data_IF_534478522786
#
_entry.id   IF_534478522786
#
_cell.length_a   1.000
_cell.length_b   1.000
_cell.length_c   1.000
_cell.angle_alpha   90.00
_cell.angle_beta   90.00
_cell.angle_gamma   90.00
#
_symmetry.space_group_name_H-M   'P 1'
#
loop_
_entity.id
_entity.type
_entity.pdbx_description
1 polymer ?
#
# COMPACT_ATOMS: atom_id res chain seq x y z
N UNK A 1 18.16 26.92 3.04
CA UNK A 1 16.82 26.85 2.72
C UNK A 1 16.46 27.84 2.01
N UNK A 2 15.63 27.60 0.97
CA UNK A 2 15.22 28.11 -0.03
C UNK A 2 14.00 28.46 0.32
N UNK A 3 13.42 29.38 0.98
CA UNK A 3 11.97 29.15 1.12
C UNK A 3 11.17 30.43 -0.01
N UNK A 4 10.61 28.94 -0.52
CA UNK A 4 9.36 29.15 -2.23
C UNK A 4 8.29 29.70 -1.79
N UNK A 5 8.17 30.87 -1.90
CA UNK A 5 6.87 31.96 -1.17
C UNK A 5 5.72 31.53 -2.00
N UNK A 6 5.78 31.39 -3.41
CA UNK A 6 4.83 30.76 -4.55
C UNK A 6 4.40 29.09 -4.29
N UNK A 7 5.14 28.50 -3.68
CA UNK A 7 5.04 27.41 -3.57
C UNK A 7 3.83 26.84 -2.06
N UNK A 8 4.30 27.86 -1.19
CA UNK A 8 3.49 28.12 0.36
C UNK A 8 2.30 28.74 -0.07
N UNK A 9 2.40 29.45 -1.17
CA UNK A 9 1.14 29.74 -1.10
C UNK A 9 0.25 29.37 -1.80
N UNK A 10 0.64 28.15 -3.00
CA UNK A 10 -0.02 27.64 -3.67
C UNK A 10 -0.42 26.88 -2.86
N UNK A 11 0.32 25.85 -2.08
CA UNK A 11 -0.19 24.98 -0.91
C UNK A 11 -1.14 25.64 -0.27
N UNK A 12 -1.42 26.44 0.38
CA UNK A 12 -2.75 27.44 0.94
C UNK A 12 -3.84 27.32 0.12
N UNK A 13 -4.31 27.82 -1.09
CA UNK A 13 -4.95 27.68 -2.10
C UNK A 13 -5.56 26.30 -2.82
N UNK A 14 -4.57 25.60 -2.84
CA UNK A 14 -4.87 24.03 -3.09
C UNK A 14 -3.55 22.92 -2.46
N UNK A 15 -4.14 22.85 -1.28
CA UNK A 15 -3.52 21.99 -0.09
C UNK A 15 -3.74 20.76 -0.57
N UNK A 16 -2.48 19.94 -0.67
CA UNK A 16 -2.63 18.27 -0.49
C UNK A 16 -3.23 17.44 -0.03
N UNK A 17 -4.28 16.71 -0.31
CA UNK A 17 -5.15 15.80 0.39
C UNK A 17 -5.61 14.52 0.20
N UNK A 18 -5.88 14.53 1.55
CA UNK A 18 -5.81 12.91 2.01
C UNK A 18 -6.67 11.85 0.76
N UNK A 19 -6.42 11.15 0.06
CA UNK A 19 -6.89 10.24 -0.76
C UNK A 19 -8.03 9.79 -0.73
N UNK A 20 -8.73 9.41 0.54
CA UNK A 20 -9.76 8.41 1.41
C UNK A 20 -10.58 9.57 1.94
N UNK A 21 -9.77 10.47 2.90
CA UNK A 21 -11.27 11.27 3.48
C UNK A 21 -11.27 12.72 2.85
N UNK A 22 -10.38 13.30 2.33
CA UNK A 22 -9.83 14.79 1.69
C UNK A 22 -9.38 15.52 2.75
N UNK A 23 -9.01 15.45 3.11
CA UNK A 23 -8.23 16.34 5.02
C UNK A 23 -7.23 16.59 3.68
N UNK A 24 -6.90 18.08 4.00
CA UNK A 24 -5.56 18.71 4.05
C UNK A 24 -5.11 18.10 4.96
N UNK A 25 -3.48 17.24 3.94
CA UNK A 25 -2.48 17.03 4.52
C UNK A 25 -1.48 17.51 4.83
N UNK A 26 -0.67 16.92 6.24
CA UNK A 26 0.24 17.75 6.78
C UNK A 26 1.82 17.92 5.65
N UNK A 27 2.43 18.60 5.52
CA UNK A 27 4.12 18.32 5.04
C UNK A 27 4.96 16.54 5.09
N UNK A 28 4.56 16.07 6.30
CA UNK A 28 5.00 15.08 6.40
C UNK A 28 4.26 13.93 5.91
N UNK A 29 2.86 14.18 5.73
CA UNK A 29 1.98 13.42 5.12
C UNK A 29 1.99 13.25 3.68
N UNK A 30 2.18 12.03 3.31
CA UNK A 30 1.93 11.81 1.95
C UNK A 30 0.72 10.64 1.47
N UNK A 31 0.05 11.20 0.66
CA UNK A 31 -1.30 10.21 -0.17
C UNK A 31 -2.29 9.81 1.07
N UNK A 32 -1.89 9.38 1.96
CA UNK A 32 -2.71 9.51 3.46
C UNK A 32 -2.77 9.96 4.44
N UNK A 33 -3.49 10.34 5.10
CA UNK A 33 -3.04 11.34 6.42
C UNK A 33 -3.18 10.40 7.56
N UNK A 34 -2.33 10.49 8.53
CA UNK A 34 -2.45 9.17 10.03
C UNK A 34 -3.27 8.78 10.46
N UNK A 35 -5.18 9.13 10.20
CA UNK A 35 -6.11 8.88 10.59
C UNK A 35 -6.76 7.67 9.94
N UNK A 36 -6.56 8.16 8.81
CA UNK A 36 -6.52 6.80 7.59
C UNK A 36 -6.13 5.85 7.59
N UNK A 37 -4.54 6.03 7.93
CA UNK A 37 -3.58 5.02 8.05
C UNK A 37 -4.22 4.13 9.43
N UNK A 38 -4.02 4.73 10.30
CA UNK A 38 -4.55 3.63 11.46
C UNK A 38 -6.03 3.42 11.27
N UNK A 39 -6.94 3.93 10.50
CA UNK A 39 -8.18 3.13 10.34
C UNK A 39 -8.01 1.90 9.10
N UNK A 40 -6.74 1.50 8.37
CA UNK A 40 -6.62 0.60 7.63
C UNK A 40 -6.36 -0.72 8.97
N UNK A 41 -7.36 -1.73 7.65
CA UNK A 41 -7.54 -3.17 8.52
C UNK A 41 -6.30 -4.01 7.73
N UNK A 42 -5.33 -4.13 8.50
CA UNK A 42 -4.47 -4.58 8.55
C UNK A 42 -4.52 -5.60 9.28
N UNK A 43 -3.89 -6.96 8.67
CA UNK A 43 -4.22 -8.51 9.09
C UNK A 43 -2.97 -8.88 10.16
N UNK A 44 -2.13 -8.45 10.72
CA UNK A 44 -0.80 -9.32 11.35
C UNK A 44 -0.53 -10.09 10.86
N UNK A 45 -0.74 -10.76 9.34
CA UNK A 45 -0.77 -11.92 9.36
C UNK A 45 0.74 -12.38 8.33
N UNK A 46 2.00 -11.40 8.76
CA UNK A 46 3.11 -11.44 8.96
C UNK A 46 3.76 -11.73 10.45
N UNK A 47 2.91 -12.00 11.07
CA UNK A 47 3.14 -12.30 12.40
C UNK A 47 3.09 -14.06 13.16
N UNK A 48 2.09 -14.19 12.02
CA UNK A 48 1.85 -15.53 11.85
C UNK A 48 1.21 -16.93 10.38
N UNK A 49 2.66 -15.78 9.88
CA UNK A 49 2.56 -16.69 8.29
C UNK A 49 2.70 -18.09 7.74
N UNK A 50 3.12 -19.27 8.91
CA UNK A 50 3.10 -20.02 8.61
C UNK A 50 1.70 -20.70 8.99
N UNK A 51 0.85 -20.36 9.87
CA UNK A 51 -0.70 -21.05 9.86
C UNK A 51 -2.09 -19.21 10.30
N UNK A 52 -2.17 -19.63 9.06
CA UNK A 52 -3.16 -18.42 9.23
C UNK A 52 -4.93 -18.92 8.10
N UNK A 53 -5.53 -18.44 8.20
CA UNK A 53 -6.62 -18.17 6.75
C UNK A 53 -6.64 -18.45 5.38
N UNK A 54 -5.69 -17.16 5.10
CA UNK A 54 -5.16 -17.20 3.76
C UNK A 54 -4.08 -18.48 3.40
N UNK A 55 -3.25 -19.16 3.85
CA UNK A 55 -2.15 -20.34 4.50
C UNK A 55 -3.14 -21.56 3.37
N UNK A 56 -4.38 -21.42 4.96
CA UNK A 56 -5.52 -22.95 4.77
C UNK A 56 -6.12 -23.23 3.48
N UNK A 57 -6.67 -21.37 2.52
CA UNK A 57 -7.33 -21.76 0.91
C UNK A 57 -6.12 -21.58 0.40
N UNK A 58 -4.54 -21.68 0.74
CA UNK A 58 -3.80 -22.30 -0.70
C UNK A 58 -3.45 -23.61 -0.49
N UNK A 59 -3.60 -24.55 0.79
CA UNK A 59 -3.66 -26.08 0.71
C UNK A 59 -3.74 -26.70 -0.06
N UNK A 60 -2.75 -27.40 -0.99
CA UNK A 60 -3.40 -28.03 -1.97
C UNK A 60 -3.78 -27.68 -3.13
N UNK A 61 -3.35 -26.22 -3.96
CA UNK A 61 -3.06 -25.31 -4.93
C UNK A 61 -1.82 -25.08 -5.44
N UNK A 62 -1.14 -24.87 -4.18
CA UNK A 62 0.74 -24.56 -4.19
C UNK A 62 1.14 -24.84 -3.20
N UNK A 63 2.34 -25.07 -3.62
CA UNK A 63 3.18 -25.64 -2.17
C UNK A 63 3.98 -23.93 -1.62
N UNK A 64 3.44 -23.52 -0.42
CA UNK A 64 3.46 -22.26 0.00
C UNK A 64 4.19 -22.40 1.17
N UNK A 65 4.91 -21.84 1.71
CA UNK A 65 5.61 -21.96 2.82
C UNK A 65 5.40 -21.30 4.09
N UNK A 66 4.88 -20.03 3.35
CA UNK A 66 4.33 -18.67 4.06
C UNK A 66 3.28 -17.72 3.38
N UNK A 67 2.26 -17.30 4.03
CA UNK A 67 1.25 -16.38 3.31
C UNK A 67 1.21 -15.34 4.06
N UNK A 68 1.09 -13.87 3.22
CA UNK A 68 0.97 -12.73 3.95
C UNK A 68 0.32 -11.75 3.40
N UNK A 69 -1.03 -11.04 4.11
CA UNK A 69 -1.50 -10.02 3.47
C UNK A 69 -1.56 -8.76 4.56
N UNK A 70 -1.13 -7.22 3.73
CA UNK A 70 -1.15 -6.15 4.61
C UNK A 70 -2.63 -6.08 5.58
N UNK A 71 -3.39 -5.48 4.43
CA UNK A 71 -4.65 -5.46 4.86
C UNK A 71 -5.86 -6.43 4.32
N UNK A 72 -6.60 -6.66 5.23
CA UNK A 72 -7.65 -7.54 5.05
C UNK A 72 -8.66 -6.38 4.31
N UNK A 73 -9.35 -7.48 3.17
CA UNK A 73 -10.13 -6.85 1.99
C UNK A 73 -11.97 -6.62 2.75
N UNK A 74 -12.41 -5.46 2.62
CA UNK A 74 -13.39 -5.36 2.83
C UNK A 74 -14.83 -4.40 1.81
N UNK A 75 -15.55 -5.17 1.52
CA UNK A 75 -16.10 -5.18 0.53
C UNK A 75 -16.79 -3.57 1.15
N UNK A 76 -16.79 -1.96 0.23
CA UNK A 76 -17.45 -1.22 1.20
C UNK A 76 -16.06 -0.36 1.70
N UNK A 77 -15.46 -0.96 2.33
CA UNK A 77 -14.32 -0.35 3.79
C UNK A 77 -13.09 0.00 2.65
N UNK A 78 -12.63 0.47 4.08
CA UNK A 78 -11.20 1.42 3.19
C UNK A 78 -9.88 1.04 2.39
N UNK A 79 -10.11 -0.61 2.39
CA UNK A 79 -9.25 -1.51 1.32
C UNK A 79 -9.81 -1.23 0.54
N UNK A 80 -10.74 -1.55 0.06
CA UNK A 80 -11.87 -1.62 -1.32
C UNK A 80 -11.29 -0.14 -1.65
N UNK A 81 -11.44 1.14 -1.50
CA UNK A 81 -11.29 2.02 -1.34
C UNK A 81 -9.65 2.91 -2.12
N UNK A 82 -8.71 2.39 -1.41
CA UNK A 82 -7.29 2.26 -1.22
C UNK A 82 -6.83 1.36 -2.71
N UNK A 83 -7.26 0.28 -2.73
CA UNK A 83 -7.13 -0.81 -3.99
C UNK A 83 -7.72 0.28 -5.25
N UNK A 84 -8.49 0.84 -5.02
CA UNK A 84 -9.32 1.65 -6.11
C UNK A 84 -8.47 2.68 -6.04
N UNK A 85 -8.39 3.71 -5.79
CA UNK A 85 -7.14 4.67 -6.07
C UNK A 85 -6.10 4.32 -6.31
N UNK A 86 -5.55 3.05 -6.29
CA UNK A 86 -4.31 2.90 -6.77
C UNK A 86 -4.55 2.05 -8.61
N UNK A 87 -5.87 1.47 -8.57
CA UNK A 87 -5.92 0.59 -10.15
C UNK A 87 -6.63 1.82 -10.66
N UNK A 88 -7.37 2.89 -10.26
CA UNK A 88 -8.37 3.41 -11.10
C UNK A 88 -8.09 4.66 -11.28
N UNK A 89 -7.35 5.66 -10.14
CA UNK A 89 -7.22 6.83 -10.13
C UNK A 89 -5.63 7.36 -10.24
N UNK A 90 -5.11 6.39 -10.71
CA UNK A 90 -3.34 6.85 -11.02
C UNK A 90 -2.70 7.30 -10.04
N UNK A 91 -2.54 6.51 -8.55
CA UNK A 91 -2.13 7.06 -8.08
C UNK A 91 -1.08 6.01 -7.22
N UNK A 92 0.17 5.95 -8.17
CA UNK A 92 1.27 4.51 -7.79
C UNK A 92 1.54 5.40 -6.22
N UNK A 93 2.02 6.31 -6.00
CA UNK A 93 2.68 7.04 -4.79
C UNK A 93 2.32 6.42 -3.48
N UNK A 94 0.65 6.19 -3.63
CA UNK A 94 0.32 5.30 -2.47
C UNK A 94 0.37 3.88 -2.23
N UNK A 95 0.48 3.41 -3.58
CA UNK A 95 1.00 2.00 -3.42
C UNK A 95 2.20 1.76 -2.71
N UNK A 96 3.36 2.54 -2.65
CA UNK A 96 4.74 2.78 -2.37
C UNK A 96 4.41 3.28 -1.06
N UNK A 97 3.74 4.03 -0.83
CA UNK A 97 3.56 4.46 1.05
C UNK A 97 3.14 3.15 1.50
N UNK A 98 2.10 2.50 0.69
CA UNK A 98 1.37 1.16 2.34
C UNK A 98 2.68 0.06 2.01
N UNK A 99 3.57 -0.06 1.17
CA UNK A 99 4.75 -0.75 0.67
C UNK A 99 5.55 -0.42 1.47
N UNK A 100 6.09 0.93 1.38
CA UNK A 100 6.78 0.91 2.34
C UNK A 100 6.52 0.57 4.07
N UNK A 101 5.42 0.90 4.54
CA UNK A 101 4.57 0.91 5.39
C UNK A 101 4.89 -0.78 5.79
N UNK A 102 4.01 -1.44 5.11
CA UNK A 102 4.28 -3.02 5.04
C UNK A 102 5.45 -3.53 5.19
N UNK A 103 6.68 -3.13 4.22
CA UNK A 103 8.21 -3.38 4.57
C UNK A 103 8.64 -3.51 5.96
N UNK A 104 7.86 -1.78 6.41
CA UNK A 104 8.58 -2.15 7.83
C UNK A 104 8.00 -2.81 8.93
N UNK A 105 6.94 -3.23 8.99
CA UNK A 105 6.70 -4.48 9.66
C UNK A 105 7.28 -5.51 9.82
N UNK A 106 7.63 -6.26 8.02
CA UNK A 106 7.83 -7.39 7.52
C UNK A 106 9.82 -7.21 8.08
N UNK A 107 10.05 -6.09 8.47
CA UNK A 107 11.83 -5.73 8.63
C UNK A 107 11.96 -6.14 9.99
N UNK A 108 10.53 -5.56 10.99
CA UNK A 108 11.03 -5.71 12.25
C UNK A 108 10.39 -7.24 12.63
N UNK A 109 9.28 -8.00 12.24
CA UNK A 109 9.19 -9.25 11.92
C UNK A 109 9.99 -10.17 12.05
N UNK A 110 10.71 -10.11 10.76
CA UNK A 110 12.04 -10.77 9.89
C UNK A 110 13.57 -10.27 9.65
N UNK A 111 13.96 -9.61 10.32
CA UNK A 111 14.90 -8.94 10.73
C UNK A 111 16.30 -9.93 10.30
N UNK A 112 16.54 -11.15 11.03
CA UNK A 112 17.32 -12.00 10.67
C UNK A 112 17.25 -13.19 9.08
N UNK A 113 15.87 -12.71 8.41
CA UNK A 113 15.54 -13.47 7.48
C UNK A 113 15.98 -12.96 6.12
N UNK A 114 16.72 -13.56 5.32
CA UNK A 114 17.87 -13.40 4.02
C UNK A 114 16.74 -13.79 2.61
N UNK A 115 16.27 -12.95 1.83
CA UNK A 115 15.32 -12.61 0.73
C UNK A 115 16.04 -13.31 -0.43
N UNK A 116 16.22 -14.03 -0.98
CA UNK A 116 17.24 -14.51 -2.15
C UNK A 116 16.13 -13.89 -3.66
N UNK A 117 15.19 -13.46 -3.58
CA UNK A 117 14.46 -12.81 -4.65
C UNK A 117 13.43 -11.98 -4.37
N UNK A 118 13.00 -11.17 -4.83
CA UNK A 118 11.54 -10.51 -4.74
C UNK A 118 11.07 -10.20 -5.85
N UNK A 119 10.02 -10.78 -6.49
CA UNK A 119 9.21 -10.78 -7.69
C UNK A 119 7.97 -10.30 -7.81
N UNK A 120 7.41 -8.97 -8.08
CA UNK A 120 6.23 -8.79 -8.33
C UNK A 120 4.85 -9.47 -9.40
N UNK A 121 3.70 -9.17 -9.03
CA UNK A 121 3.39 -10.34 -10.01
C UNK A 121 2.98 -9.66 -11.12
N UNK A 122 3.09 -9.99 -12.03
CA UNK A 122 3.01 -9.91 -13.52
C UNK A 122 1.80 -8.96 -13.97
N UNK A 123 1.41 -7.89 -14.47
CA UNK A 123 0.49 -7.30 -15.21
C UNK A 123 0.33 -7.13 -16.68
N UNK A 124 -0.79 -7.77 -17.21
CA UNK A 124 -1.04 -8.07 -18.85
C UNK A 124 -0.85 -6.81 -19.72
N UNK A 125 -0.14 -6.91 -20.50
CA UNK A 125 0.66 -5.64 -21.17
C UNK A 125 -1.01 -4.65 -21.61
N UNK A 126 -1.94 -4.95 -21.96
CA UNK A 126 -3.55 -4.01 -21.93
C UNK A 126 -3.69 -3.55 -20.68
N UNK A 127 -3.56 -3.68 -19.79
CA UNK A 127 -3.55 -3.36 -18.22
C UNK A 127 -3.00 -1.97 -18.02
N UNK A 128 -1.35 -2.84 -18.48
CA UNK A 128 -0.20 -1.49 -17.88
C UNK A 128 -0.22 -0.59 -18.88
N UNK A 129 -0.57 -0.49 -20.48
CA UNK A 129 -0.96 0.33 -21.32
C UNK A 129 -1.94 1.35 -20.61
N UNK A 130 -3.06 0.91 -20.37
CA UNK A 130 -3.77 1.41 -20.06
C UNK A 130 -3.65 2.20 -18.54
N UNK A 131 -2.93 1.76 -17.40
CA UNK A 131 -2.62 2.23 -16.07
C UNK A 131 -1.85 3.06 -15.82
N UNK A 132 -0.30 2.81 -17.00
CA UNK A 132 0.82 3.37 -16.83
C UNK A 132 2.11 2.66 -15.84
N UNK A 133 1.41 2.04 -14.92
CA UNK A 133 2.23 1.14 -14.05
C UNK A 133 1.46 -0.14 -13.36
N UNK A 134 3.02 -0.92 -13.10
CA UNK A 134 1.92 -2.04 -12.23
C UNK A 134 2.19 -1.95 -10.97
N UNK A 135 0.87 -1.75 -10.35
CA UNK A 135 0.82 -1.83 -8.85
C UNK A 135 1.50 -2.80 -7.97
N UNK A 136 1.57 -4.03 -8.48
CA UNK A 136 2.67 -5.03 -7.68
C UNK A 136 4.35 -4.12 -7.79
N UNK A 137 4.26 -3.77 -8.05
CA UNK A 137 6.00 -3.19 -8.58
C UNK A 137 6.11 -2.10 -7.90
N UNK A 138 4.76 -1.09 -7.83
CA UNK A 138 5.05 0.08 -6.95
C UNK A 138 4.88 -0.20 -5.44
N UNK A 139 4.24 -1.58 -4.56
CA UNK A 139 3.58 -1.95 -3.95
C UNK A 139 5.68 -2.67 -2.88
#
# INVERSE_FOLDING_TARGET
>A
MRFNYWEDFLSLVFPETCCLCNRSLFPFEDELCKICISRLPVTNYHLVSEENDLKTKLLGLAPVGRVMAYLRFTKKGLSQKVLHQIKYKNRPMLAKVLGIQYGSLLKEAYDTYTWDYVTPVPLHQRKLSSRGYNQSEQF
#
